data_IF_843059794379
#
_entry.id   IF_843059794379
#
_cell.length_a   1.000
_cell.length_b   1.000
_cell.length_c   1.000
_cell.angle_alpha   90.00
_cell.angle_beta   90.00
_cell.angle_gamma   90.00
#
_symmetry.space_group_name_H-M   'P 1'
#
loop_
_entity.id
_entity.type
_entity.pdbx_description
1 polymer ?
#
# COMPACT_ATOMS: atom_id res chain seq x y z
N UNK A 1 -41.02 -41.67 -19.84
CA UNK A 1 -40.38 -40.47 -18.92
C UNK A 1 -40.90 -40.05 -18.05
N UNK A 2 -41.63 -40.43 -16.59
CA UNK A 2 -42.34 -39.21 -15.98
C UNK A 2 -41.58 -38.30 -15.56
N UNK A 3 -41.60 -36.92 -15.36
CA UNK A 3 -40.68 -35.73 -14.79
C UNK A 3 -41.18 -36.13 -13.05
N UNK A 4 -39.48 -36.35 -12.60
CA UNK A 4 -39.87 -36.54 -10.99
C UNK A 4 -39.86 -35.70 -10.43
N UNK A 5 -40.05 -33.90 -10.95
CA UNK A 5 -39.93 -32.61 -10.23
C UNK A 5 -41.70 -31.72 -10.47
N UNK A 6 -42.13 -31.38 -9.30
CA UNK A 6 -43.72 -30.52 -9.66
C UNK A 6 -42.96 -29.58 -9.63
N UNK A 7 -43.88 -28.55 -10.25
CA UNK A 7 -43.41 -27.10 -10.06
C UNK A 7 -42.67 -26.35 -9.06
N UNK A 8 -41.09 -25.79 -9.79
CA UNK A 8 -40.18 -25.61 -8.68
C UNK A 8 -41.02 -23.88 -8.65
N UNK A 9 -41.05 -23.07 -6.99
CA UNK A 9 -41.30 -22.00 -7.10
C UNK A 9 -39.40 -21.45 -7.04
N UNK A 10 -39.95 -20.11 -7.37
CA UNK A 10 -38.55 -19.49 -7.94
C UNK A 10 -38.34 -18.69 -6.13
N UNK A 11 -38.00 -18.73 -5.51
CA UNK A 11 -37.54 -17.89 -4.09
C UNK A 11 -36.45 -16.41 -4.57
N UNK A 12 -36.66 -15.29 -3.87
CA UNK A 12 -35.48 -14.30 -4.25
C UNK A 12 -35.30 -13.85 -2.55
N UNK A 13 -34.15 -13.67 -2.38
CA UNK A 13 -33.23 -13.40 -1.25
C UNK A 13 -32.29 -12.34 -1.34
N UNK A 14 -32.82 -11.22 -0.43
CA UNK A 14 -31.92 -10.15 -0.71
C UNK A 14 -31.37 -9.74 0.27
N UNK A 15 -29.85 -9.66 0.31
CA UNK A 15 -29.09 -9.55 1.86
C UNK A 15 -27.81 -8.61 1.55
N UNK A 16 -26.97 -8.40 2.76
CA UNK A 16 -26.03 -7.64 2.76
C UNK A 16 -25.28 -8.34 2.72
N UNK A 17 -23.96 -8.69 2.08
CA UNK A 17 -23.10 -9.97 2.62
C UNK A 17 -21.64 -8.98 2.37
N UNK A 18 -20.66 -9.68 3.25
CA UNK A 18 -19.36 -9.05 3.43
C UNK A 18 -18.42 -10.24 3.06
N UNK A 19 -17.63 -9.83 1.52
CA UNK A 19 -17.41 -10.95 0.93
C UNK A 19 -15.84 -10.95 1.51
N UNK A 20 -15.44 -12.35 1.84
CA UNK A 20 -14.03 -12.43 1.99
C UNK A 20 -13.11 -11.60 1.10
N UNK A 21 -12.00 -11.25 1.68
CA UNK A 21 -10.80 -10.76 1.22
C UNK A 21 -9.76 -11.45 1.25
N UNK A 22 -8.86 -10.85 0.57
CA UNK A 22 -7.11 -10.95 1.31
C UNK A 22 -6.47 -9.96 1.71
N UNK A 23 -5.88 -9.62 2.52
CA UNK A 23 -5.32 -8.53 2.73
C UNK A 23 -4.02 -8.11 2.04
N UNK A 24 -4.77 -7.73 1.32
CA UNK A 24 -3.35 -7.52 -0.19
C UNK A 24 -3.06 -6.21 -0.23
N UNK A 25 -3.50 -5.07 0.43
CA UNK A 25 -2.28 -4.11 1.09
C UNK A 25 -1.44 -4.43 2.30
N UNK A 26 -1.02 -5.58 2.76
CA UNK A 26 -0.10 -5.85 3.62
C UNK A 26 0.94 -5.32 3.24
N UNK A 27 1.86 -5.29 3.68
CA UNK A 27 3.67 -5.06 3.28
C UNK A 27 3.80 -3.73 2.09
N UNK A 28 2.56 -3.45 0.81
CA UNK A 28 2.65 -2.62 0.11
C UNK A 28 3.45 -1.05 0.04
N UNK A 29 3.11 -0.68 1.47
CA UNK A 29 3.67 0.32 1.91
C UNK A 29 5.34 -0.02 2.18
N UNK A 30 5.90 -0.71 2.39
CA UNK A 30 7.23 -1.04 3.15
C UNK A 30 7.64 -1.60 1.63
N UNK A 31 7.48 -2.01 0.94
CA UNK A 31 7.77 -2.60 -0.44
C UNK A 31 7.84 -1.70 -1.14
N UNK A 32 6.94 -0.15 -1.66
CA UNK A 32 7.08 1.15 -2.42
C UNK A 32 8.58 1.97 -1.52
N UNK A 33 8.60 1.93 -0.57
CA UNK A 33 9.04 2.20 0.43
C UNK A 33 10.18 2.14 0.49
N UNK A 34 10.76 0.98 0.31
CA UNK A 34 12.40 0.10 0.46
C UNK A 34 13.22 0.99 -0.13
N UNK A 35 13.01 1.15 -2.17
CA UNK A 35 13.93 2.30 -3.04
C UNK A 35 14.25 3.45 -2.01
N UNK A 36 13.48 4.24 -1.30
CA UNK A 36 13.82 5.74 -0.71
C UNK A 36 14.50 5.46 0.54
N UNK A 37 14.79 4.05 1.15
CA UNK A 37 15.11 3.50 2.65
C UNK A 37 16.54 3.42 2.06
N UNK A 38 16.71 2.59 0.58
CA UNK A 38 17.90 2.25 0.29
C UNK A 38 18.66 3.28 0.05
N UNK A 39 18.04 4.28 -0.61
CA UNK A 39 18.60 5.61 -1.10
C UNK A 39 19.02 6.73 0.01
N UNK A 40 18.22 6.83 1.13
CA UNK A 40 18.59 7.32 2.33
C UNK A 40 20.03 6.70 3.21
N UNK A 41 20.20 5.09 3.20
CA UNK A 41 21.02 4.77 3.69
C UNK A 41 22.50 5.16 3.25
N UNK A 42 22.39 5.01 1.69
CA UNK A 42 23.39 5.29 0.67
C UNK A 42 23.96 6.71 0.86
N UNK A 43 23.11 7.51 0.80
CA UNK A 43 23.35 8.84 1.12
C UNK A 43 24.05 9.28 2.32
N UNK A 44 23.40 8.87 3.36
CA UNK A 44 23.90 8.74 4.41
C UNK A 44 25.23 8.15 4.77
N UNK A 45 25.86 7.11 4.24
CA UNK A 45 26.98 6.38 4.12
C UNK A 45 27.95 7.52 3.49
N UNK A 46 27.48 8.45 2.61
CA UNK A 46 28.58 8.82 1.67
C UNK A 46 28.47 9.86 2.23
N UNK A 47 27.83 11.01 2.97
CA UNK A 47 28.06 11.59 3.76
C UNK A 47 29.17 11.79 4.86
N UNK A 48 28.71 10.52 5.16
CA UNK A 48 29.71 10.13 6.54
C UNK A 48 31.25 9.71 5.86
N UNK A 49 31.37 9.17 4.79
CA UNK A 49 32.53 8.98 4.04
C UNK A 49 33.25 10.24 3.45
N UNK A 50 32.83 11.09 2.92
CA UNK A 50 32.76 12.34 2.80
C UNK A 50 33.57 13.38 4.03
N UNK A 51 32.66 13.12 4.76
CA UNK A 51 33.02 13.88 6.11
C UNK A 51 34.10 13.63 6.77
N UNK A 52 34.50 12.04 6.84
CA UNK A 52 35.93 11.74 7.50
C UNK A 52 37.32 11.56 6.33
N UNK A 53 37.02 11.81 4.81
CA UNK A 53 38.18 12.11 4.09
C UNK A 53 38.02 13.45 4.49
N UNK A 54 37.26 14.95 4.38
CA UNK A 54 37.46 16.16 4.42
C UNK A 54 38.08 16.61 5.93
N UNK A 55 38.51 15.84 6.73
CA UNK A 55 38.36 16.12 8.12
C UNK A 55 39.85 16.62 8.78
N UNK A 56 39.93 17.21 9.53
CA UNK A 56 40.80 18.16 9.61
C UNK A 56 41.20 19.07 8.39
N UNK A 57 41.02 18.55 7.22
CA UNK A 57 41.70 19.40 6.19
C UNK A 57 40.83 20.92 6.04
N UNK A 58 42.11 21.81 5.61
CA UNK A 58 41.31 23.54 5.82
C UNK A 58 41.74 23.75 4.44
N UNK A 59 40.86 24.69 3.72
CA UNK A 59 40.47 25.35 2.32
C UNK A 59 39.28 26.33 2.39
N UNK A 60 39.45 26.87 1.10
CA UNK A 60 37.92 27.52 0.89
C UNK A 60 36.95 26.09 -0.12
N UNK A 61 37.85 25.30 -0.66
CA UNK A 61 36.92 24.36 -1.22
C UNK A 61 36.68 23.44 -0.49
N UNK A 62 36.87 22.85 0.65
CA UNK A 62 36.82 21.78 1.62
C UNK A 62 35.16 22.86 2.67
N UNK A 63 35.41 24.10 2.94
CA UNK A 63 34.22 24.73 3.35
C UNK A 63 33.50 25.10 1.93
N UNK A 64 33.82 24.54 0.94
CA UNK A 64 32.44 25.31 -0.24
C UNK A 64 31.66 23.41 0.25
N UNK A 65 32.37 22.62 -0.31
CA UNK A 65 31.82 21.30 0.00
C UNK A 65 31.27 20.96 1.18
N UNK A 66 31.76 20.89 2.17
CA UNK A 66 31.22 21.25 3.38
C UNK A 66 29.35 21.87 3.44
N UNK A 67 29.59 23.23 3.11
CA UNK A 67 27.77 23.48 2.50
C UNK A 67 26.95 23.29 1.63
N UNK A 68 27.69 22.83 0.94
CA UNK A 68 26.79 22.37 -0.33
C UNK A 68 26.47 20.59 0.48
N UNK A 69 27.16 19.93 1.04
CA UNK A 69 26.83 18.48 1.50
C UNK A 69 25.39 18.61 2.24
N UNK A 70 25.68 19.81 3.15
CA UNK A 70 24.86 19.85 4.27
C UNK A 70 23.18 20.62 3.60
N UNK A 71 23.50 21.85 2.69
CA UNK A 71 22.35 22.50 1.57
C UNK A 71 21.41 21.44 1.46
N UNK A 72 22.39 20.63 0.68
CA UNK A 72 21.51 19.28 -0.20
C UNK A 72 20.83 17.96 0.58
N UNK A 73 21.56 17.87 1.36
CA UNK A 73 21.21 16.63 1.94
C UNK A 73 19.85 17.07 2.91
N UNK A 74 19.79 18.10 3.63
CA UNK A 74 18.14 18.27 4.10
C UNK A 74 17.20 18.58 3.15
N UNK A 75 17.05 19.24 2.41
CA UNK A 75 16.06 18.86 1.50
C UNK A 75 15.71 17.93 0.57
N UNK A 76 16.88 17.27 0.27
CA UNK A 76 16.71 15.22 -0.05
C UNK A 76 15.81 14.75 0.59
N UNK A 77 16.43 14.89 1.91
CA UNK A 77 15.72 13.96 3.05
C UNK A 77 14.16 14.43 3.43
N UNK A 78 14.16 15.74 3.43
CA UNK A 78 12.36 16.37 3.66
C UNK A 78 11.82 15.51 2.74
N UNK A 79 12.29 15.95 1.07
CA UNK A 79 11.38 15.80 0.08
C UNK A 79 11.04 14.13 0.03
N UNK A 80 11.97 13.19 0.62
CA UNK A 80 11.82 12.20 0.25
C UNK A 80 11.12 11.57 1.44
N UNK A 81 11.11 11.76 2.56
CA UNK A 81 10.30 11.94 3.84
C UNK A 81 8.84 11.85 3.36
N UNK A 82 8.43 13.27 2.47
CA UNK A 82 7.06 13.26 2.17
C UNK A 82 6.83 11.97 1.37
N UNK A 83 7.21 12.18 0.44
CA UNK A 83 6.91 11.05 -0.49
C UNK A 83 6.57 9.52 0.23
N UNK A 84 7.11 9.21 1.16
CA UNK A 84 7.19 7.75 1.91
C UNK A 84 5.47 7.89 2.99
N UNK A 85 5.22 9.19 3.59
CA UNK A 85 3.94 9.46 3.90
C UNK A 85 3.29 9.36 2.92
N UNK A 86 2.92 9.92 2.02
CA UNK A 86 1.96 9.97 0.36
C UNK A 86 2.41 8.48 0.42
N UNK A 87 3.11 7.57 0.11
CA UNK A 87 2.54 5.84 -0.08
C UNK A 87 1.76 5.73 0.83
N UNK A 88 2.32 5.73 2.35
CA UNK A 88 1.54 5.31 3.32
C UNK A 88 0.34 5.58 3.13
N UNK A 89 0.16 7.08 2.90
CA UNK A 89 -1.26 7.50 3.27
C UNK A 89 -2.16 6.79 1.53
N UNK A 90 -1.93 6.38 0.34
CA UNK A 90 -2.09 6.03 -0.64
C UNK A 90 -2.36 4.56 -0.51
N UNK A 91 -1.58 3.64 0.50
CA UNK A 91 -1.75 2.14 0.46
C UNK A 91 -2.76 2.11 1.95
N UNK A 92 -3.01 3.02 2.72
CA UNK A 92 -4.31 3.02 3.67
C UNK A 92 -5.42 3.29 2.99
N UNK A 93 -5.44 4.10 2.41
CA UNK A 93 -6.93 4.71 1.43
C UNK A 93 -7.35 3.75 0.48
N UNK A 94 -6.11 2.63 -0.62
CA UNK A 94 -6.86 1.49 -0.99
C UNK A 94 -7.11 0.86 0.11
N UNK A 95 -6.61 0.39 1.30
CA UNK A 95 -7.22 -0.77 2.50
C UNK A 95 -8.54 -0.17 2.17
N UNK A 96 -9.18 1.09 2.50
CA UNK A 96 -10.61 1.37 2.92
C UNK A 96 -11.33 1.20 1.74
N UNK A 97 -11.03 1.44 0.44
CA UNK A 97 -11.88 0.97 -0.36
C UNK A 97 -12.17 -0.12 -1.03
N UNK A 98 -10.74 -1.19 -0.80
CA UNK A 98 -11.26 -2.75 -0.89
C UNK A 98 -12.25 -2.97 0.37
N UNK A 99 -12.46 -2.81 1.61
CA UNK A 99 -12.90 -2.59 2.66
C UNK A 99 -14.35 -2.17 2.42
N UNK A 100 -14.55 -1.12 2.05
CA UNK A 100 -16.02 -0.83 1.34
C UNK A 100 -16.58 -1.50 0.36
N UNK A 101 -15.19 -2.01 -0.54
CA UNK A 101 -16.36 -2.88 -1.41
C UNK A 101 -16.65 -4.04 -1.16
N UNK A 102 -16.04 -4.51 -0.13
CA UNK A 102 -16.40 -5.94 0.30
C UNK A 102 -18.10 -5.97 0.80
N UNK A 103 -18.52 -5.45 1.19
CA UNK A 103 -19.90 -4.80 1.52
C UNK A 103 -20.48 -4.76 0.61
N UNK A 104 -21.83 -5.69 -0.12
CA UNK A 104 -22.45 -5.42 -1.24
C UNK A 104 -23.56 -5.98 -0.43
N UNK A 105 -25.04 -5.14 -1.60
CA UNK A 105 -26.56 -5.73 -1.48
C UNK A 105 -26.29 -7.06 -2.79
N UNK A 106 -26.25 -8.26 -2.34
CA UNK A 106 -26.81 -9.62 -2.94
C UNK A 106 -28.16 -9.71 -3.11
N UNK A 107 -28.32 -9.90 -4.25
CA UNK A 107 -29.64 -11.09 -4.17
C UNK A 107 -29.62 -12.71 -5.20
N UNK A 108 -29.77 -13.01 -4.09
CA UNK A 108 -30.10 -14.55 -4.66
C UNK A 108 -31.63 -14.96 -5.30
N UNK A 109 -31.38 -15.74 -6.38
CA UNK A 109 -32.25 -16.13 -7.25
C UNK A 109 -32.22 -17.92 -7.31
N UNK A 110 -33.10 -18.38 -6.62
CA UNK A 110 -33.12 -19.91 -6.84
C UNK A 110 -34.17 -20.61 -6.89
N UNK A 111 -34.43 -21.94 -7.57
CA UNK A 111 -35.23 -22.58 -7.74
C UNK A 111 -35.58 -23.82 -6.64
N UNK A 112 -36.48 -23.65 -5.63
CA UNK A 112 -36.37 -24.69 -4.62
C UNK A 112 -37.35 -25.91 -4.74
N UNK A 113 -36.49 -27.50 -5.08
CA UNK A 113 -37.37 -28.74 -5.06
C UNK A 113 -38.05 -28.57 -4.25
N UNK A 114 -39.39 -28.78 -4.50
CA UNK A 114 -40.18 -29.63 -3.54
C UNK A 114 -39.77 -30.86 -3.44
N UNK A 115 -40.11 -31.43 -1.96
CA UNK A 115 -39.69 -32.90 -1.90
C UNK A 115 -41.04 -33.31 -2.71
N UNK A 116 -41.15 -34.45 -2.97
CA UNK A 116 -42.10 -35.41 -3.80
C UNK A 116 -42.96 -36.05 -2.44
N UNK A 117 -43.90 -36.26 -2.01
CA UNK A 117 -44.39 -36.90 -0.49
C UNK A 117 -44.73 -38.23 -1.53
#
# INVERSE_FOLDING_TARGET
>A
MTSLFSESETEIVSTTYMFLTQDEMKGKAGTLNQPINDFLSLTKKFESSLKEEIKGQKGLIVKKIKKELESKSEKRKAALQMIKEEHTAKVDRYKMIIEDLRQQDVTLTYRKKKPVL
#
